data_IF_985199247460
#
_entry.id   IF_985199247460
#
_cell.length_a   1.000
_cell.length_b   1.000
_cell.length_c   1.000
_cell.angle_alpha   90.00
_cell.angle_beta   90.00
_cell.angle_gamma   90.00
#
_symmetry.space_group_name_H-M   'P 1'
#
loop_
_entity.id
_entity.type
_entity.pdbx_description
1 polymer ?
#
# COMPACT_ATOMS: atom_id res chain seq x y z
N UNK A 1 14.64 -1.38 -1.80
CA UNK A 1 13.66 -1.90 -2.97
C UNK A 1 13.90 -3.08 -2.70
N UNK A 2 12.61 -3.87 -2.49
CA UNK A 2 12.64 -5.13 -2.02
C UNK A 2 12.66 -6.24 -2.92
N UNK A 3 13.37 -7.59 -2.61
CA UNK A 3 13.66 -8.29 -3.63
C UNK A 3 12.86 -9.23 -4.30
N UNK A 4 13.30 -9.05 -5.58
CA UNK A 4 12.21 -9.89 -6.46
C UNK A 4 11.55 -10.95 -5.43
N UNK A 5 10.75 -11.87 -5.30
CA UNK A 5 10.39 -12.92 -4.23
C UNK A 5 9.63 -14.05 -5.21
N UNK A 6 10.06 -15.50 -5.03
CA UNK A 6 9.28 -16.32 -5.75
C UNK A 6 8.69 -16.39 -4.72
N UNK A 7 7.10 -16.96 -5.10
CA UNK A 7 6.25 -17.71 -4.20
C UNK A 7 6.03 -19.06 -5.05
N UNK A 8 5.94 -20.21 -4.04
CA UNK A 8 5.88 -21.65 -4.83
C UNK A 8 4.31 -21.54 -3.53
N UNK A 9 3.35 -21.96 -4.67
CA UNK A 9 1.83 -22.42 -3.94
C UNK A 9 1.89 -24.06 -3.50
N UNK A 10 1.07 -24.49 -2.89
CA UNK A 10 1.10 -25.97 -2.17
C UNK A 10 0.00 -26.22 -2.84
N UNK A 11 -1.10 -25.19 -2.90
CA UNK A 11 -3.08 -25.59 -3.62
C UNK A 11 -2.43 -24.43 -4.49
N UNK A 12 -3.23 -24.98 -5.55
CA UNK A 12 -3.97 -23.81 -6.56
C UNK A 12 -5.37 -24.04 -7.12
N UNK A 13 -6.31 -23.34 -7.12
CA UNK A 13 -7.58 -23.68 -7.35
C UNK A 13 -7.96 -22.33 -8.40
N UNK A 14 -8.63 -22.99 -9.34
CA UNK A 14 -9.02 -22.41 -10.29
C UNK A 14 -10.56 -21.92 -10.35
N UNK A 15 -10.89 -20.82 -10.63
CA UNK A 15 -12.32 -20.47 -10.22
C UNK A 15 -13.57 -20.65 -9.56
N UNK A 16 -12.72 -20.63 -8.24
CA UNK A 16 -13.50 -21.62 -7.23
C UNK A 16 -13.79 -19.85 -6.44
N UNK A 17 -15.39 -20.06 -5.84
CA UNK A 17 -16.32 -19.46 -4.64
C UNK A 17 -15.24 -19.06 -3.98
N UNK A 18 -15.57 -17.61 -3.15
CA UNK A 18 -14.85 -17.71 -1.69
C UNK A 18 -15.24 -16.31 -1.35
N UNK A 19 -16.11 -16.26 -0.33
CA UNK A 19 -15.96 -14.58 0.41
C UNK A 19 -17.33 -14.13 -0.58
N UNK A 20 -17.82 -14.73 -1.38
CA UNK A 20 -18.81 -13.84 -1.80
C UNK A 20 -18.02 -13.60 -3.32
N UNK A 21 -16.63 -13.35 -3.91
CA UNK A 21 -16.23 -13.33 -4.90
C UNK A 21 -15.79 -14.77 -5.69
N UNK A 22 -15.42 -14.63 -6.90
CA UNK A 22 -14.91 -16.26 -7.87
C UNK A 22 -13.66 -15.63 -8.29
N UNK A 23 -12.51 -15.52 -7.74
CA UNK A 23 -11.33 -14.99 -8.16
C UNK A 23 -11.03 -16.27 -9.85
N UNK A 24 -9.95 -15.60 -10.37
CA UNK A 24 -9.65 -16.40 -11.29
C UNK A 24 -8.79 -17.90 -10.76
N UNK A 25 -8.25 -17.38 -9.72
CA UNK A 25 -7.16 -18.42 -9.52
C UNK A 25 -7.08 -18.04 -8.31
N UNK A 26 -6.74 -18.70 -6.88
CA UNK A 26 -6.91 -18.88 -5.54
C UNK A 26 -5.05 -19.79 -5.50
N UNK A 27 -4.37 -19.42 -4.85
CA UNK A 27 -3.04 -19.87 -4.78
C UNK A 27 -3.10 -19.77 -3.26
N UNK A 28 -2.29 -20.90 -2.52
CA UNK A 28 -2.38 -20.97 -1.27
C UNK A 28 -1.01 -21.91 -0.84
N UNK A 29 -0.64 -20.51 0.16
CA UNK A 29 0.84 -21.13 0.92
C UNK A 29 1.04 -20.54 2.16
N UNK A 30 1.37 -21.98 2.85
CA UNK A 30 1.52 -22.47 4.71
C UNK A 30 0.30 -21.58 5.05
N UNK A 31 -1.09 -22.38 4.42
CA UNK A 31 -2.14 -21.79 4.64
C UNK A 31 -2.75 -20.71 4.62
N UNK A 32 -2.06 -19.84 4.15
CA UNK A 32 -2.38 -18.26 3.24
C UNK A 32 -2.80 -18.41 2.05
N UNK A 33 -4.14 -17.96 1.67
CA UNK A 33 -4.41 -17.48 0.07
C UNK A 33 -4.20 -16.31 -0.14
N UNK A 34 -3.42 -16.70 -1.68
CA UNK A 34 -3.73 -15.61 -2.53
C UNK A 34 -4.28 -15.55 -3.71
N UNK A 35 -5.53 -14.49 -3.71
CA UNK A 35 -6.48 -14.38 -4.77
C UNK A 35 -5.62 -13.48 -6.37
N UNK A 36 -5.46 -14.23 -7.27
CA UNK A 36 -4.97 -13.63 -8.76
C UNK A 36 -5.96 -13.74 -9.55
N UNK A 37 -6.16 -12.39 -10.24
CA UNK A 37 -7.19 -12.13 -11.23
C UNK A 37 -6.27 -12.02 -12.62
N UNK A 38 -6.84 -12.40 -13.54
CA UNK A 38 -5.86 -12.08 -14.79
C UNK A 38 -6.83 -11.27 -15.96
N UNK A 39 -6.46 -9.92 -16.12
CA UNK A 39 -6.49 -8.81 -16.40
C UNK A 39 -6.51 -9.24 -18.31
N UNK A 40 -7.55 -10.25 -18.98
CA UNK A 40 -6.81 -9.75 -20.41
C UNK A 40 -7.79 -8.43 -21.22
N UNK A 41 -8.56 -7.78 -21.11
CA UNK A 41 -9.43 -6.82 -21.46
C UNK A 41 -10.11 -5.89 -20.80
N UNK A 42 -10.36 -6.06 -19.73
CA UNK A 42 -10.51 -5.35 -18.53
C UNK A 42 -10.18 -5.76 -17.61
N UNK A 43 -9.93 -4.61 -16.25
CA UNK A 43 -8.92 -4.81 -15.33
C UNK A 43 -10.23 -4.78 -14.48
N UNK A 44 -10.07 -5.68 -12.92
CA UNK A 44 -10.85 -5.65 -11.89
C UNK A 44 -11.53 -4.47 -11.69
N UNK A 45 -12.74 -4.84 -11.84
CA UNK A 45 -13.78 -3.54 -11.09
C UNK A 45 -13.85 -3.09 -10.19
N UNK A 46 -14.56 -1.54 -9.41
CA UNK A 46 -14.51 -1.35 -8.47
C UNK A 46 -14.67 -1.87 -7.06
N UNK A 47 -15.93 -2.67 -7.77
CA UNK A 47 -16.90 -3.50 -6.59
C UNK A 47 -16.49 -4.31 -6.53
N UNK A 48 -15.20 -5.18 -7.56
CA UNK A 48 -14.79 -6.60 -7.23
C UNK A 48 -13.19 -6.01 -6.02
N UNK A 49 -12.47 -5.13 -6.00
CA UNK A 49 -11.42 -4.69 -5.34
C UNK A 49 -12.21 -4.44 -4.09
N UNK A 50 -13.40 -3.80 -3.85
CA UNK A 50 -14.24 -3.62 -2.96
C UNK A 50 -14.18 -4.54 -1.62
N UNK A 51 -15.18 -5.52 -2.23
CA UNK A 51 -15.12 -7.00 -2.15
C UNK A 51 -13.80 -7.81 -1.33
N UNK A 52 -12.89 -7.86 -2.43
CA UNK A 52 -11.31 -8.56 -1.65
C UNK A 52 -10.69 -7.37 -0.33
N UNK A 53 -11.05 -6.28 -0.65
CA UNK A 53 -10.73 -5.33 0.83
C UNK A 53 -11.71 -5.86 2.13
N UNK A 54 -12.58 -6.08 1.59
CA UNK A 54 -13.91 -6.60 2.80
C UNK A 54 -13.35 -7.89 3.02
N UNK A 55 -12.81 -8.81 2.68
CA UNK A 55 -12.13 -10.23 2.90
C UNK A 55 -11.23 -9.65 3.93
N UNK A 56 -10.12 -8.56 3.41
CA UNK A 56 -8.91 -8.91 3.90
C UNK A 56 -8.34 -9.69 3.40
N UNK A 57 -8.79 -10.49 2.47
CA UNK A 57 -7.83 -11.23 1.53
C UNK A 57 -6.59 -10.53 0.47
N UNK A 58 -5.51 -10.68 0.35
CA UNK A 58 -4.59 -10.30 -0.29
C UNK A 58 -5.06 -10.54 -1.84
N UNK A 59 -4.83 -9.93 -3.06
CA UNK A 59 -5.24 -10.06 -4.03
C UNK A 59 -4.15 -9.57 -4.96
N UNK A 60 -4.00 -10.09 -6.21
CA UNK A 60 -2.75 -9.36 -7.71
C UNK A 60 -3.76 -9.81 -8.90
N UNK A 61 -3.66 -8.68 -9.38
CA UNK A 61 -3.68 -8.72 -10.99
C UNK A 61 -2.87 -8.72 -11.78
N UNK A 62 -2.59 -9.67 -12.70
CA UNK A 62 -1.82 -9.65 -13.83
C UNK A 62 -2.82 -9.31 -14.90
N UNK A 63 -2.08 -8.35 -15.44
CA UNK A 63 -2.48 -8.09 -16.76
C UNK A 63 -1.81 -8.47 -18.25
N UNK A 64 -2.74 -8.69 -18.94
CA UNK A 64 -2.15 -9.79 -20.27
C UNK A 64 -3.22 -8.55 -21.85
N UNK A 65 -3.38 -7.31 -21.57
CA UNK A 65 -3.97 -6.47 -22.38
C UNK A 65 -3.11 -6.29 -23.40
N UNK A 66 -1.62 -6.27 -23.16
CA UNK A 66 -0.60 -5.94 -24.39
C UNK A 66 -0.63 -6.99 -25.24
N UNK A 67 -1.22 -8.51 -24.78
CA UNK A 67 -0.70 -9.37 -25.75
C UNK A 67 -1.73 -9.38 -26.86
N UNK A 68 -0.83 -9.65 -28.26
CA UNK A 68 -1.86 -10.06 -29.43
C UNK A 68 -2.37 -11.78 -29.26
N UNK A 69 -3.21 -12.59 -29.62
CA UNK A 69 -3.63 -13.77 -29.87
C UNK A 69 -2.82 -14.45 -30.17
N UNK A 70 -1.43 -14.26 -31.32
CA UNK A 70 0.21 -14.31 -31.75
C UNK A 70 0.64 -14.88 -29.86
N UNK A 71 0.76 -14.02 -29.41
CA UNK A 71 1.58 -13.98 -28.12
C UNK A 71 1.09 -14.90 -27.18
N UNK A 72 -0.10 -15.60 -27.34
CA UNK A 72 -0.54 -16.49 -26.12
C UNK A 72 0.00 -17.71 -26.68
N UNK A 73 1.12 -18.06 -26.81
CA UNK A 73 1.83 -19.66 -26.92
C UNK A 73 2.26 -19.59 -25.32
N UNK A 74 1.79 -21.03 -25.07
CA UNK A 74 1.96 -21.00 -23.14
C UNK A 74 3.68 -21.10 -22.88
N UNK A 75 4.56 -20.64 -23.88
CA UNK A 75 6.02 -20.64 -23.25
C UNK A 75 5.60 -18.95 -23.40
N UNK A 76 5.20 -18.32 -24.15
CA UNK A 76 5.37 -16.61 -24.13
C UNK A 76 4.68 -16.26 -23.18
N UNK A 77 3.42 -16.72 -22.85
CA UNK A 77 2.61 -16.57 -21.65
C UNK A 77 2.82 -16.97 -20.01
N UNK A 78 3.53 -17.93 -20.19
CA UNK A 78 4.45 -18.09 -19.04
C UNK A 78 5.42 -17.32 -18.55
N UNK A 79 6.35 -16.80 -19.19
CA UNK A 79 7.19 -15.63 -19.63
C UNK A 79 6.67 -14.12 -18.67
N UNK A 80 5.47 -13.77 -19.29
CA UNK A 80 4.56 -12.64 -19.23
C UNK A 80 4.10 -12.78 -17.84
N UNK A 81 3.54 -13.91 -17.43
CA UNK A 81 2.68 -14.38 -15.98
C UNK A 81 3.66 -14.41 -15.37
N UNK A 82 4.58 -15.14 -15.43
CA UNK A 82 5.52 -15.61 -14.02
C UNK A 82 6.83 -14.53 -13.96
N UNK A 83 7.54 -13.96 -15.17
CA UNK A 83 8.76 -13.53 -15.01
C UNK A 83 8.41 -11.94 -14.98
N UNK A 84 7.64 -11.27 -15.52
CA UNK A 84 7.15 -9.91 -15.88
C UNK A 84 6.56 -9.59 -14.58
N UNK A 85 7.42 -8.66 -13.67
CA UNK A 85 6.79 -7.76 -12.43
C UNK A 85 5.89 -6.64 -12.93
N UNK A 86 6.10 -5.85 -14.01
CA UNK A 86 5.70 -4.95 -14.52
C UNK A 86 4.51 -5.23 -15.25
N UNK A 87 4.16 -6.35 -15.08
CA UNK A 87 1.81 -7.37 -15.49
C UNK A 87 1.33 -7.05 -14.04
N UNK A 88 2.17 -6.60 -13.35
CA UNK A 88 1.61 -7.40 -11.46
C UNK A 88 1.32 -6.15 -10.70
N UNK A 89 0.20 -5.90 -10.38
CA UNK A 89 -0.10 -4.93 -9.22
C UNK A 89 -1.57 -5.61 -8.19
N UNK A 90 -0.97 -5.15 -7.21
CA UNK A 90 -2.05 -5.73 -6.10
C UNK A 90 -3.14 -4.74 -6.51
N UNK A 91 -4.44 -5.70 -5.79
CA UNK A 91 -5.70 -5.60 -5.90
C UNK A 91 -5.72 -4.92 -4.80
N UNK A 92 -5.47 -5.48 -3.48
CA UNK A 92 -5.34 -5.43 -2.04
C UNK A 92 -4.05 -5.81 -1.81
N UNK A 93 -3.17 -5.56 -0.99
CA UNK A 93 -2.08 -5.87 0.09
C UNK A 93 -2.67 -6.26 1.60
N UNK A 94 -2.96 -7.23 2.38
CA UNK A 94 -3.78 -7.65 3.33
C UNK A 94 -2.37 -7.09 4.75
N UNK A 95 -0.94 -7.73 4.52
CA UNK A 95 0.24 -6.83 5.32
C UNK A 95 0.21 -5.15 5.32
N UNK A 96 0.03 -4.78 3.58
CA UNK A 96 0.42 -3.36 3.59
C UNK A 96 -0.44 -2.62 4.42
N UNK A 97 -1.58 -2.91 4.91
CA UNK A 97 -3.07 -2.70 5.07
C UNK A 97 -2.55 -2.32 6.23
N UNK A 98 -2.02 -3.94 7.09
CA UNK A 98 -1.99 -3.57 8.88
C UNK A 98 -0.98 -3.09 8.60
N UNK A 99 -0.04 -2.51 7.92
CA UNK A 99 1.26 -1.85 8.38
C UNK A 99 0.96 -0.48 8.51
N UNK A 100 0.01 -0.01 8.10
CA UNK A 100 -0.82 1.29 7.35
C UNK A 100 -1.43 1.73 8.62
N UNK A 101 -2.20 0.81 9.13
CA UNK A 101 -3.03 0.90 10.00
C UNK A 101 -2.38 1.06 11.59
N UNK A 102 -1.31 -0.08 11.80
CA UNK A 102 -0.46 -0.03 12.88
C UNK A 102 0.65 1.87 12.73
N UNK A 103 0.81 1.75 12.02
CA UNK A 103 1.33 3.37 11.82
C UNK A 103 0.64 5.07 12.12
N UNK A 104 -0.47 4.58 11.24
CA UNK A 104 -2.11 5.70 11.76
C UNK A 104 -2.02 5.87 13.65
N UNK A 105 -2.27 4.09 14.22
CA UNK A 105 -1.92 4.49 15.71
C UNK A 105 -0.67 4.76 16.74
N UNK A 106 -0.02 4.59 15.91
CA UNK A 106 1.36 4.44 16.34
C UNK A 106 2.28 6.46 16.62
N UNK A 107 1.65 7.41 15.74
CA UNK A 107 1.88 8.26 14.91
C UNK A 107 1.08 9.24 16.11
N UNK A 108 2.20 10.00 16.87
CA UNK A 108 1.78 11.27 17.36
C UNK A 108 1.07 12.54 16.54
N UNK A 109 -0.17 12.82 17.09
CA UNK A 109 -0.97 13.25 16.02
C UNK A 109 -0.71 14.40 16.62
N UNK A 110 -0.30 15.30 16.04
CA UNK A 110 0.13 16.87 16.55
C UNK A 110 -0.98 18.02 16.13
N UNK A 111 -1.24 18.75 16.59
CA UNK A 111 -2.35 19.75 16.47
C UNK A 111 -1.46 20.97 15.57
N UNK A 112 -2.42 21.19 14.43
CA UNK A 112 -2.31 22.48 13.56
C UNK A 112 -2.46 23.85 14.03
N UNK A 113 -1.59 24.48 14.33
CA UNK A 113 -1.58 25.77 14.50
C UNK A 113 -1.41 26.82 13.36
N UNK A 114 -2.27 28.15 13.66
CA UNK A 114 -2.29 28.81 12.19
C UNK A 114 -1.65 29.76 12.63
N UNK A 115 -0.45 30.46 12.20
CA UNK A 115 0.28 31.89 12.56
C UNK A 115 0.17 32.57 11.25
N UNK A 116 -0.69 33.74 11.17
CA UNK A 116 -1.11 34.65 9.91
C UNK A 116 -1.31 33.45 8.96
N UNK A 117 -0.74 33.23 7.69
CA UNK A 117 -1.35 33.02 6.55
C UNK A 117 -0.51 30.77 6.29
N UNK A 118 0.18 31.15 7.23
CA UNK A 118 1.28 29.61 7.72
C UNK A 118 0.71 28.97 8.37
N UNK A 119 1.11 27.57 8.78
CA UNK A 119 0.77 26.25 9.54
C UNK A 119 1.64 25.77 10.12
N UNK A 120 1.60 25.20 11.77
CA UNK A 120 2.56 24.78 12.26
C UNK A 120 2.53 23.80 13.17
N UNK A 121 3.16 23.09 13.50
CA UNK A 121 3.10 21.93 14.54
C UNK A 121 4.48 22.82 15.74
N UNK A 122 3.92 22.00 17.09
CA UNK A 122 4.85 22.08 18.13
C UNK A 122 5.92 20.86 17.92
N UNK A 123 7.01 21.25 18.74
CA UNK A 123 7.72 20.30 19.22
C UNK A 123 8.23 19.05 18.36
N UNK A 124 8.87 19.51 17.26
CA UNK A 124 9.18 18.23 15.92
C UNK A 124 10.39 17.88 16.27
N UNK A 125 9.90 16.23 16.42
CA UNK A 125 11.23 15.57 17.39
C UNK A 125 12.45 15.38 16.34
N UNK A 126 12.77 15.84 15.54
CA UNK A 126 13.41 15.96 14.43
C UNK A 126 14.46 17.74 15.06
N UNK A 127 13.80 18.54 15.54
CA UNK A 127 14.01 19.74 15.93
C UNK A 127 14.32 20.85 14.79
N UNK A 128 13.35 20.40 13.20
CA UNK A 128 13.55 21.33 12.55
C UNK A 128 12.49 22.58 12.53
N UNK A 129 12.56 23.51 11.90
CA UNK A 129 11.79 24.67 12.56
C UNK A 129 12.11 25.61 13.07
N UNK A 130 11.89 27.09 13.29
CA UNK A 130 12.19 28.73 13.80
C UNK A 130 13.08 27.93 15.39
N UNK A 131 14.47 28.33 15.62
CA UNK A 131 15.17 27.28 16.86
C UNK A 131 14.66 27.77 18.06
N UNK A 132 14.29 28.62 18.24
CA UNK A 132 13.66 29.92 19.27
C UNK A 132 12.32 29.01 19.88
N UNK A 133 11.59 28.81 18.83
CA UNK A 133 10.29 28.56 19.04
C UNK A 133 9.62 26.83 18.65
N UNK A 134 10.55 26.20 18.65
CA UNK A 134 10.20 24.86 18.32
C UNK A 134 8.99 24.34 17.24
N UNK A 135 8.93 25.33 16.38
CA UNK A 135 7.74 25.48 15.18
C UNK A 135 7.85 24.99 13.96
N UNK A 136 7.79 24.07 13.89
CA UNK A 136 8.03 23.68 12.39
C UNK A 136 6.56 23.74 11.35
N UNK A 137 7.39 24.76 10.51
CA UNK A 137 6.23 25.09 9.03
C UNK A 137 5.94 24.04 8.49
N UNK A 138 4.60 23.91 8.12
CA UNK A 138 4.02 22.41 7.78
C UNK A 138 3.95 21.82 6.34
N UNK A 139 4.28 22.80 5.64
CA UNK A 139 4.13 23.18 4.21
C UNK A 139 6.21 23.23 3.67
N UNK A 140 6.37 23.46 4.86
CA UNK A 140 8.60 23.28 5.06
C UNK A 140 9.19 22.54 5.55
N UNK A 141 8.56 22.11 6.65
CA UNK A 141 9.26 20.90 7.12
C UNK A 141 8.55 19.88 7.29
N UNK A 142 7.03 19.67 7.19
CA UNK A 142 6.53 18.52 7.53
C UNK A 142 6.57 17.61 6.67
N UNK A 143 5.63 18.42 5.74
CA UNK A 143 4.81 17.26 4.38
C UNK A 143 6.40 16.66 2.92
N UNK A 144 7.01 17.34 3.71
CA UNK A 144 8.61 16.10 3.00
C UNK A 144 9.17 15.55 3.97
N UNK A 145 8.93 15.51 4.48
CA UNK A 145 9.62 15.05 5.80
C UNK A 145 9.04 13.21 5.76
N UNK A 146 9.97 12.09 5.77
CA UNK A 146 9.78 11.29 5.81
C UNK A 146 9.14 10.28 6.99
N UNK A 147 8.86 10.99 8.26
CA UNK A 147 7.93 10.96 9.36
C UNK A 147 6.94 11.42 9.46
N UNK A 148 6.15 12.43 8.35
CA UNK A 148 4.80 12.87 8.09
C UNK A 148 4.08 11.41 7.78
N UNK A 149 2.55 11.57 8.25
CA UNK A 149 1.57 10.94 7.82
C UNK A 149 0.22 11.90 7.94
N UNK A 150 0.28 12.68 6.36
CA UNK A 150 -0.91 13.45 5.81
C UNK A 150 -1.98 12.68 6.05
N UNK A 151 -2.77 13.02 6.45
CA UNK A 151 -4.29 13.13 6.94
C UNK A 151 -4.97 13.59 6.29
N UNK A 152 -5.08 14.58 4.99
CA UNK A 152 -5.88 14.89 3.75
C UNK A 152 -5.88 16.39 4.59
N UNK A 153 -4.63 17.14 4.40
CA UNK A 153 -4.55 18.56 5.31
C UNK A 153 -5.67 19.76 4.07
N UNK A 154 -5.85 18.96 2.78
CA UNK A 154 -6.44 20.23 1.93
C UNK A 154 -8.02 20.02 2.72
N UNK A 155 -8.35 19.25 3.41
CA UNK A 155 -9.76 19.50 4.09
C UNK A 155 -9.88 19.88 5.16
N UNK A 156 -9.14 20.80 5.92
CA UNK A 156 -9.87 21.47 6.92
C UNK A 156 -9.10 20.81 8.02
N UNK A 157 -7.48 19.59 8.14
CA UNK A 157 -8.07 18.80 8.81
C UNK A 157 -6.94 19.52 9.92
N UNK A 158 -7.18 19.53 11.29
CA UNK A 158 -6.75 20.36 12.28
C UNK A 158 -5.90 19.73 13.04
N UNK A 159 -4.95 18.27 12.48
CA UNK A 159 -3.84 17.83 13.02
C UNK A 159 -3.08 17.06 12.08
N UNK A 160 -1.89 16.61 11.93
CA UNK A 160 -0.97 15.67 11.32
C UNK A 160 -0.53 15.01 12.19
N UNK A 161 0.04 13.64 11.20
CA UNK A 161 0.86 12.42 12.23
C UNK A 161 2.37 12.37 11.83
N UNK A 162 2.78 12.27 12.73
CA UNK A 162 4.19 12.53 13.37
C UNK A 162 5.10 11.31 13.77
N UNK A 163 5.58 10.17 12.91
CA UNK A 163 6.31 9.15 13.71
C UNK A 163 7.67 9.46 13.98
N UNK A 164 8.36 10.60 14.01
CA UNK A 164 9.34 11.00 14.27
C UNK A 164 10.40 10.57 16.04
N UNK A 165 9.18 10.69 16.42
CA UNK A 165 9.55 9.63 18.12
C UNK A 165 9.58 8.27 17.85
N UNK A 166 8.95 7.41 17.18
CA UNK A 166 8.87 5.95 16.90
C UNK A 166 10.23 5.86 15.89
N UNK A 167 11.23 6.68 15.29
CA UNK A 167 11.81 6.15 14.27
C UNK A 167 11.57 5.46 12.99
N UNK A 168 10.47 5.38 12.80
CA UNK A 168 9.86 4.40 11.79
C UNK A 168 9.55 5.39 10.46
N UNK A 169 10.16 5.43 9.25
CA UNK A 169 10.00 6.24 7.94
C UNK A 169 9.54 5.97 6.99
N UNK A 170 9.40 4.32 7.20
CA UNK A 170 9.34 3.18 5.82
C UNK A 170 8.49 1.86 6.45
N UNK A 171 8.58 1.02 5.38
CA UNK A 171 7.58 -0.50 5.70
C UNK A 171 8.90 -1.58 6.27
N UNK A 172 10.48 -0.89 5.23
CA UNK A 172 11.11 -2.06 6.46
C UNK A 172 11.55 -1.22 7.61
N UNK A 173 11.56 0.11 8.33
CA UNK A 173 11.50 0.10 9.67
C UNK A 173 10.44 -0.28 10.72
N UNK A 174 9.43 -0.29 9.85
CA UNK A 174 8.09 -0.75 10.78
C UNK A 174 8.26 -2.58 10.84
N UNK A 175 9.43 -3.53 10.10
CA UNK A 175 9.25 -4.81 10.13
C UNK A 175 10.28 -4.84 11.30
N UNK A 176 11.02 -4.06 11.47
CA UNK A 176 12.15 -4.34 12.45
C UNK A 176 11.29 -3.67 14.23
N UNK A 177 10.62 -3.18 13.92
CA UNK A 177 9.68 -2.37 15.20
C UNK A 177 9.21 -3.87 16.15
#
# INVERSE_FOLDING_TARGET
>A
LFPVTWIRFDEVLAEQWTGGIRPDIIGRTEGRPLLIEIAVTHPAGPEKRERIRQLGISALEISLAHLTPENMAPVALAREIIGRIANKQWLYNHKAEQAAQFLFQLAAWKPVIRINRRLFVHNCPLRRGLSQMRLADISHDCLFCEYCIDNGMQSGAQQIGCLGDSGIRDYDDYLQS
#
